data_IF_834362647634
#
_entry.id   IF_834362647634
#
_cell.length_a   1.000
_cell.length_b   1.000
_cell.length_c   1.000
_cell.angle_alpha   90.00
_cell.angle_beta   90.00
_cell.angle_gamma   90.00
#
_symmetry.space_group_name_H-M   'P 1'
#
loop_
_entity.id
_entity.type
_entity.pdbx_description
1 polymer ?
#
# COMPACT_ATOMS: atom_id res chain seq x y z
N UNK A 1 3.15 -5.43 15.80
CA UNK A 1 2.28 -4.98 15.45
C UNK A 1 1.40 -6.22 14.22
N UNK A 2 0.38 -6.80 14.68
CA UNK A 2 -0.34 -7.56 14.77
C UNK A 2 -1.23 -7.98 13.35
N UNK A 3 -0.23 -7.47 12.53
CA UNK A 3 -0.72 -6.83 10.86
C UNK A 3 -0.91 -8.26 10.17
N UNK A 4 -1.48 -8.92 9.54
CA UNK A 4 -1.39 -10.13 9.04
C UNK A 4 -1.20 -10.13 7.58
N UNK A 5 -1.60 -9.16 6.92
CA UNK A 5 -1.25 -8.90 5.26
C UNK A 5 -1.49 -7.44 5.51
N UNK A 6 -0.55 -7.05 4.06
CA UNK A 6 -1.15 -5.83 3.17
C UNK A 6 -2.28 -6.22 1.67
N UNK A 7 -3.31 -5.09 2.67
CA UNK A 7 -4.01 -4.78 1.13
C UNK A 7 -3.34 -3.81 0.19
N UNK A 8 -3.23 -3.95 -0.96
CA UNK A 8 -2.42 -3.33 -2.05
C UNK A 8 -3.76 -2.60 -2.88
N UNK A 9 -4.10 -1.45 -3.02
CA UNK A 9 -4.85 -1.12 -4.03
C UNK A 9 -3.89 -0.53 -5.85
N UNK A 10 -4.46 -1.02 -7.00
CA UNK A 10 -3.99 -0.88 -8.12
C UNK A 10 -4.09 0.54 -9.09
N UNK A 11 -3.52 1.30 -9.33
CA UNK A 11 -3.95 2.53 -10.27
C UNK A 11 -4.94 2.09 -11.32
N UNK A 12 -5.13 0.95 -11.65
CA UNK A 12 -5.50 0.25 -13.36
C UNK A 12 -7.04 -0.26 -12.41
N UNK A 13 -8.12 0.41 -12.27
CA UNK A 13 -9.51 -0.23 -12.21
C UNK A 13 -10.23 -0.92 -13.48
N UNK A 14 -9.75 -1.59 -13.95
CA UNK A 14 -10.22 -2.11 -15.32
C UNK A 14 -10.66 -3.26 -14.84
N UNK A 15 -12.06 -3.21 -13.87
CA UNK A 15 -12.76 -4.83 -14.16
C UNK A 15 -12.22 -5.35 -12.73
N UNK A 16 -12.95 -4.68 -11.41
CA UNK A 16 -13.32 -5.27 -10.41
C UNK A 16 -12.37 -5.77 -9.35
N UNK A 17 -11.30 -6.24 -9.88
CA UNK A 17 -10.23 -7.14 -8.91
C UNK A 17 -9.09 -6.38 -8.96
N UNK A 18 -8.87 -5.18 -8.63
CA UNK A 18 -7.50 -3.83 -8.44
C UNK A 18 -6.61 -4.01 -7.37
N UNK A 19 -7.76 -5.76 -6.15
CA UNK A 19 -6.31 -5.58 -5.31
C UNK A 19 -5.33 -6.87 -4.73
N UNK A 20 -4.49 -6.31 -4.64
CA UNK A 20 -3.75 -7.45 -3.95
C UNK A 20 -2.61 -7.66 -2.74
N UNK A 21 -3.04 -8.70 -2.33
CA UNK A 21 -2.81 -9.43 -0.68
C UNK A 21 -1.49 -9.66 -0.43
N UNK A 22 -0.70 -8.99 0.25
CA UNK A 22 1.07 -9.92 0.49
C UNK A 22 1.02 -10.31 1.84
N UNK A 23 0.89 -11.69 2.20
CA UNK A 23 0.60 -11.99 3.28
C UNK A 23 2.21 -12.44 3.60
N UNK A 24 2.56 -12.06 4.88
CA UNK A 24 3.30 -12.35 5.81
C UNK A 24 3.66 -13.98 6.23
N UNK A 25 4.74 -14.86 5.88
CA UNK A 25 4.48 -15.44 5.96
C UNK A 25 5.91 -16.44 7.22
N UNK A 26 5.87 -15.16 7.91
CA UNK A 26 7.09 -14.90 9.14
C UNK A 26 7.76 -13.76 9.41
N UNK A 27 8.18 -13.84 10.72
CA UNK A 27 8.41 -11.90 11.01
C UNK A 27 9.27 -11.72 10.32
N UNK A 28 8.91 -10.18 10.05
CA UNK A 28 9.29 -9.22 9.07
C UNK A 28 8.82 -8.11 9.81
N UNK A 29 9.84 -7.00 9.51
CA UNK A 29 10.00 -5.36 10.05
C UNK A 29 8.96 -4.42 9.13
N UNK A 30 7.75 -4.53 9.86
CA UNK A 30 6.85 -3.64 9.22
C UNK A 30 7.58 -2.57 8.41
N UNK A 31 8.39 -1.80 8.98
CA UNK A 31 8.61 -0.39 8.32
C UNK A 31 9.57 -0.28 7.47
N UNK A 32 10.35 -1.54 6.93
CA UNK A 32 11.11 -2.26 6.01
C UNK A 32 9.96 -2.99 4.88
N UNK A 33 9.20 -3.41 4.93
CA UNK A 33 7.72 -3.60 4.08
C UNK A 33 6.73 -2.43 3.56
N UNK A 34 6.87 -1.50 4.27
CA UNK A 34 5.88 -0.39 4.06
C UNK A 34 6.51 0.39 2.81
N UNK A 35 7.94 0.52 3.55
CA UNK A 35 8.95 1.37 2.60
C UNK A 35 9.24 0.82 1.47
N UNK A 36 9.55 -0.74 1.42
CA UNK A 36 9.29 -1.35 -0.12
C UNK A 36 8.19 -1.24 -1.20
N UNK A 37 7.10 -1.07 -0.13
CA UNK A 37 5.99 -1.11 -0.97
C UNK A 37 5.61 0.26 -1.95
N UNK A 38 6.27 1.18 -0.92
CA UNK A 38 6.41 2.62 -1.48
C UNK A 38 7.04 2.86 -2.69
N UNK A 39 7.48 1.86 -2.98
CA UNK A 39 8.45 2.05 -4.04
C UNK A 39 7.98 1.11 -5.81
N UNK A 40 7.02 0.53 -5.32
CA UNK A 40 6.65 0.00 -6.22
C UNK A 40 5.36 0.44 -7.41
N UNK A 41 6.12 0.99 -8.59
CA UNK A 41 4.78 1.56 -9.27
C UNK A 41 3.65 0.89 -9.57
N UNK A 42 2.43 1.29 -9.81
CA UNK A 42 1.24 0.84 -9.83
C UNK A 42 0.52 0.38 -8.41
N UNK A 43 1.00 0.93 -7.43
CA UNK A 43 0.28 0.61 -6.56
C UNK A 43 -0.35 2.53 -5.95
N UNK A 44 -1.27 2.44 -6.03
CA UNK A 44 -2.15 3.70 -4.84
C UNK A 44 -1.61 4.09 -3.62
N UNK A 45 -2.28 2.70 -3.02
CA UNK A 45 -2.48 2.59 -1.54
C UNK A 45 -2.01 1.27 -1.08
N UNK A 46 -1.55 1.36 -0.29
CA UNK A 46 -1.21 0.14 0.89
C UNK A 46 -2.00 0.05 2.05
N UNK A 47 -2.58 -0.73 2.53
CA UNK A 47 -3.60 -1.03 3.95
C UNK A 47 -2.89 -2.17 4.44
N UNK A 48 -2.33 -1.67 5.56
CA UNK A 48 -1.70 -2.79 6.78
C UNK A 48 -3.12 -3.56 6.98
N UNK A 49 -3.75 -4.55 6.83
CA UNK A 49 -4.44 -5.42 7.42
C UNK A 49 -4.40 -6.44 8.24
N UNK A 50 -5.84 -6.31 9.12
CA UNK A 50 -5.71 -7.57 10.22
C UNK A 50 -6.62 -8.36 10.12
N UNK A 51 -6.69 -9.54 9.57
CA UNK A 51 -7.36 -10.70 9.04
C UNK A 51 -7.92 -11.30 10.31
N UNK A 52 -8.86 -12.04 10.29
CA UNK A 52 -9.65 -12.91 11.47
C UNK A 52 -10.57 -13.71 10.80
N UNK A 53 -10.46 -14.95 11.25
CA UNK A 53 -11.90 -16.13 11.05
C UNK A 53 -13.20 -15.52 11.50
N UNK A 54 -13.94 -15.49 10.34
CA UNK A 54 -15.40 -15.51 10.78
C UNK A 54 -16.16 -16.50 12.03
N UNK A 55 -15.60 -16.09 13.56
CA UNK A 55 -16.46 -16.61 14.57
C UNK A 55 -17.82 -16.04 14.89
N UNK A 56 -18.17 -14.92 14.34
CA UNK A 56 -19.98 -14.94 14.48
C UNK A 56 -19.80 -13.14 14.72
N UNK A 57 -20.70 -12.03 14.97
CA UNK A 57 -20.68 -11.44 15.46
C UNK A 57 -19.94 -10.16 16.60
N UNK A 58 -20.23 -10.95 17.56
CA UNK A 58 -19.65 -10.68 18.94
C UNK A 58 -18.04 -10.62 18.76
N UNK A 59 -17.27 -11.81 18.39
CA UNK A 59 -15.97 -11.82 18.19
C UNK A 59 -15.42 -10.71 17.13
N UNK A 60 -16.60 -10.36 16.18
CA UNK A 60 -15.91 -9.48 15.13
C UNK A 60 -16.08 -8.16 16.16
N UNK A 61 -16.44 -7.88 17.10
CA UNK A 61 -16.78 -6.25 17.77
C UNK A 61 -15.81 -6.57 18.48
N UNK A 62 -15.46 -7.64 19.32
CA UNK A 62 -14.24 -7.60 19.93
C UNK A 62 -13.15 -7.09 19.27
N UNK A 63 -12.56 -7.62 17.87
CA UNK A 63 -11.61 -8.09 17.11
C UNK A 63 -11.31 -6.16 16.78
N UNK A 64 -12.38 -5.79 16.09
CA UNK A 64 -12.80 -4.20 15.93
C UNK A 64 -12.12 -3.29 17.33
N UNK A 65 -13.09 -3.48 18.35
CA UNK A 65 -12.33 -2.98 19.43
C UNK A 65 -10.94 -3.17 19.74
N UNK A 66 -10.14 -4.53 19.81
CA UNK A 66 -8.74 -4.47 20.15
C UNK A 66 -7.95 -3.86 18.87
N UNK A 67 -8.16 -4.16 18.16
CA UNK A 67 -7.65 -3.21 16.83
C UNK A 67 -7.28 -1.64 16.78
N UNK A 68 -9.05 -1.28 17.31
CA UNK A 68 -8.62 0.55 17.14
C UNK A 68 -8.05 0.93 18.72
N UNK A 69 -7.90 -0.11 19.60
CA UNK A 69 -6.93 0.17 20.88
C UNK A 69 -5.33 0.15 20.65
N UNK A 70 -4.92 -0.80 19.93
CA UNK A 70 -3.79 -0.72 19.14
C UNK A 70 -3.59 0.44 18.26
N UNK A 71 -4.11 0.47 17.16
CA UNK A 71 -3.40 1.75 16.26
C UNK A 71 -4.37 2.83 16.27
N UNK A 72 -5.02 2.85 17.54
CA UNK A 72 -4.62 4.67 17.85
C UNK A 72 -4.37 4.89 19.23
N UNK A 73 -3.71 5.96 19.90
CA UNK A 73 -3.44 5.75 21.43
C UNK A 73 -4.27 6.64 21.96
N UNK A 74 -4.79 7.78 21.00
CA UNK A 74 -5.44 8.76 20.99
C UNK A 74 -7.05 8.16 20.88
N UNK A 75 -8.14 8.44 21.71
CA UNK A 75 -9.29 8.29 21.11
C UNK A 75 -10.11 9.12 21.10
N UNK A 76 -9.85 10.35 21.46
CA UNK A 76 -11.02 11.78 20.94
C UNK A 76 -10.59 12.07 19.35
N UNK A 77 -11.12 11.01 18.77
CA UNK A 77 -11.16 10.64 17.11
C UNK A 77 -12.29 10.66 16.80
N UNK A 78 -12.91 11.63 15.26
CA UNK A 78 -14.05 11.03 14.70
C UNK A 78 -14.05 9.75 13.98
N UNK A 79 -14.52 8.55 13.86
CA UNK A 79 -14.79 7.75 13.22
C UNK A 79 -16.19 7.56 12.53
N UNK A 80 -16.12 6.80 11.27
CA UNK A 80 -17.19 5.39 10.49
C UNK A 80 -16.76 4.29 10.39
N UNK A 81 -17.54 3.65 10.62
CA UNK A 81 -17.65 2.11 10.03
C UNK A 81 -18.08 1.61 8.39
N UNK A 82 -17.31 1.47 7.86
CA UNK A 82 -17.69 0.81 6.53
C UNK A 82 -17.69 -0.24 6.17
N UNK A 83 -18.55 -1.35 6.57
CA UNK A 83 -18.47 -2.71 6.16
C UNK A 83 -19.16 -3.24 4.81
N UNK A 84 -18.17 -3.92 3.99
CA UNK A 84 -18.83 -4.31 3.08
C UNK A 84 -18.47 -6.46 3.08
N UNK A 85 -19.87 -6.92 2.12
CA UNK A 85 -19.90 -8.03 2.25
C UNK A 85 -19.36 -8.43 0.72
N UNK A 86 -19.02 -10.09 0.44
CA UNK A 86 -18.98 -10.32 -0.45
C UNK A 86 -19.68 -11.84 -0.48
N UNK A 87 -20.03 -11.87 0.94
CA UNK A 87 -20.73 -13.32 0.99
C UNK A 87 -22.58 -12.25 1.42
N UNK A 88 -23.07 -13.08 0.55
CA UNK A 88 -24.75 -12.90 0.74
C UNK A 88 -25.35 -13.52 1.41
N UNK A 89 -24.80 -14.36 2.53
CA UNK A 89 -25.63 -15.34 3.53
C UNK A 89 -25.06 -15.03 4.90
N UNK A 90 -24.62 -13.91 5.06
CA UNK A 90 -24.06 -13.60 6.19
C UNK A 90 -25.18 -12.90 7.11
N UNK A 91 -25.34 -13.14 8.19
CA UNK A 91 -26.47 -13.33 9.03
C UNK A 91 -27.44 -11.35 9.10
N UNK A 92 -26.07 -10.77 9.05
CA UNK A 92 -26.44 -8.85 9.11
C UNK A 92 -26.17 -8.66 7.54
N UNK A 93 -27.33 -7.39 7.25
CA UNK A 93 -26.23 -6.61 6.05
C UNK A 93 -25.29 -5.92 6.60
N UNK A 94 -24.99 -4.78 5.23
CA UNK A 94 -23.92 -3.79 5.79
C UNK A 94 -24.18 -2.98 6.59
N UNK A 95 -25.39 -2.27 6.86
CA UNK A 95 -25.87 -1.28 7.20
C UNK A 95 -26.24 -1.60 8.89
N UNK A 96 -26.66 -2.78 8.84
CA UNK A 96 -26.85 -3.30 10.62
C UNK A 96 -25.05 -3.84 11.07
N UNK A 97 -24.41 -4.06 10.19
CA UNK A 97 -23.07 -4.43 10.66
C UNK A 97 -22.56 -2.83 10.78
N UNK A 98 -22.27 -1.99 9.99
CA UNK A 98 -22.07 -0.40 10.80
C UNK A 98 -22.43 -0.13 11.82
N UNK A 99 -23.65 0.14 12.31
CA UNK A 99 -24.77 0.15 13.28
C UNK A 99 -24.22 -0.40 14.62
N UNK A 100 -24.44 -1.65 14.64
CA UNK A 100 -24.24 -2.44 15.49
C UNK A 100 -22.25 -2.26 16.00
N UNK A 101 -21.43 -2.59 15.17
CA UNK A 101 -20.25 -1.78 15.17
C UNK A 101 -20.04 -0.24 15.90
N UNK A 102 -20.80 0.37 15.37
CA UNK A 102 -20.80 1.50 15.55
C UNK A 102 -21.36 1.99 17.19
N UNK A 103 -22.21 1.14 17.77
CA UNK A 103 -22.60 1.60 18.83
C UNK A 103 -21.38 0.98 20.18
N UNK A 104 -20.85 -0.64 19.76
CA UNK A 104 -20.05 -0.98 20.44
C UNK A 104 -18.73 -0.43 20.82
N UNK A 105 -18.34 0.67 19.35
CA UNK A 105 -17.03 1.27 19.16
C UNK A 105 -17.32 2.28 20.13
N UNK A 106 -18.84 2.96 20.63
CA UNK A 106 -18.87 4.04 21.06
C UNK A 106 -19.06 3.44 22.77
N UNK A 107 -19.53 2.12 22.92
CA UNK A 107 -19.40 2.13 24.45
C UNK A 107 -18.25 1.73 24.89
N UNK A 108 -17.07 0.81 24.26
CA UNK A 108 -15.81 0.48 24.51
C UNK A 108 -14.89 2.11 24.55
N UNK A 109 -15.12 2.76 23.66
CA UNK A 109 -14.10 3.99 23.76
C UNK A 109 -15.68 5.14 23.77
N UNK A 110 -15.98 6.08 24.97
CA UNK A 110 -16.59 7.21 25.11
C UNK A 110 -16.60 8.33 24.10
N UNK A 111 -15.18 8.13 24.48
CA UNK A 111 -14.37 10.05 23.67
C UNK A 111 -14.55 10.26 22.27
N UNK A 112 -14.20 9.00 21.30
CA UNK A 112 -14.54 8.67 20.29
C UNK A 112 -16.31 8.81 19.83
N UNK A 113 -16.32 9.81 18.48
CA UNK A 113 -17.66 10.31 17.91
C UNK A 113 -17.93 9.30 16.43
N UNK A 114 -19.08 9.87 16.43
CA UNK A 114 -19.26 9.19 15.10
C UNK A 114 -19.10 10.68 13.88
N UNK A 115 -18.58 10.52 12.91
CA UNK A 115 -18.74 11.51 11.93
C UNK A 115 -18.63 10.80 10.25
N UNK A 116 -20.09 10.76 9.98
CA UNK A 116 -20.39 10.19 8.68
C UNK A 116 -20.07 10.70 6.95
N UNK A 117 -19.31 11.80 7.37
CA UNK A 117 -19.37 13.04 6.29
C UNK A 117 -17.70 12.98 6.22
N UNK A 118 -16.97 13.42 7.33
CA UNK A 118 -15.34 13.64 6.71
C UNK A 118 -14.98 12.92 7.97
N UNK A 119 -14.59 11.44 8.78
CA UNK A 119 -14.65 10.87 9.79
C UNK A 119 -12.39 10.94 9.68
N UNK A 120 -12.25 11.36 10.93
CA UNK A 120 -10.60 11.25 10.87
C UNK A 120 -10.32 9.41 10.77
N UNK A 121 -11.10 8.48 11.36
CA UNK A 121 -10.74 7.18 11.56
C UNK A 121 -11.76 7.08 10.19
N UNK A 122 -11.54 5.77 9.06
CA UNK A 122 -12.41 5.33 8.34
C UNK A 122 -12.01 3.67 8.09
N UNK A 123 -12.89 3.48 9.45
CA UNK A 123 -12.95 1.83 9.56
C UNK A 123 -13.42 0.89 8.29
N UNK A 124 -12.75 0.27 7.87
CA UNK A 124 -13.02 -1.03 6.97
C UNK A 124 -12.97 -2.12 7.32
N UNK A 125 -14.34 -2.88 6.98
CA UNK A 125 -14.49 -4.07 7.76
C UNK A 125 -15.16 -4.84 6.34
N UNK A 126 -14.06 -5.81 6.16
CA UNK A 126 -14.40 -6.90 4.58
C UNK A 126 -14.80 -8.10 5.24
N UNK A 127 -16.05 -8.70 4.94
CA UNK A 127 -16.07 -10.24 5.29
C UNK A 127 -16.73 -10.69 3.87
N UNK A 128 -15.63 -11.55 3.83
CA UNK A 128 -14.91 -12.20 2.28
C UNK A 128 -14.39 -14.05 2.89
N UNK A 129 -15.98 -14.70 2.04
CA UNK A 129 -15.95 -16.27 2.50
C UNK A 129 -15.97 -15.92 4.22
N UNK A 130 -14.91 -16.88 4.45
CA UNK A 130 -14.61 -17.34 5.60
C UNK A 130 -13.72 -16.45 6.39
N UNK A 131 -13.52 -15.56 6.33
CA UNK A 131 -12.27 -14.16 6.71
C UNK A 131 -12.89 -12.90 6.64
N UNK A 132 -12.46 -12.26 7.72
CA UNK A 132 -12.85 -10.71 7.74
C UNK A 132 -11.53 -9.99 8.15
N UNK A 133 -11.74 -8.71 6.92
CA UNK A 133 -10.41 -8.18 7.12
C UNK A 133 -10.96 -6.95 7.65
N UNK A 134 -10.02 -6.41 8.66
CA UNK A 134 -10.21 -4.56 9.42
C UNK A 134 -8.43 -4.41 9.41
N UNK A 135 -9.04 -2.96 9.08
CA UNK A 135 -8.13 -1.80 8.30
C UNK A 135 -8.65 -0.72 8.51
N UNK A 136 -7.74 0.29 8.77
CA UNK A 136 -8.50 1.80 8.84
C UNK A 136 -7.30 3.01 8.02
N UNK A 137 -5.74 2.33 8.45
CA UNK A 137 -5.18 2.77 7.60
C UNK A 137 -4.83 2.81 6.47
N UNK A 138 -4.42 3.66 5.64
CA UNK A 138 -4.00 3.68 4.00
C UNK A 138 -2.70 4.41 4.09
N UNK A 139 -1.74 4.04 3.51
CA UNK A 139 -0.17 4.35 3.56
C UNK A 139 -0.18 4.76 1.49
N UNK A 140 -0.01 5.98 1.04
CA UNK A 140 -0.12 6.40 -0.34
C UNK A 140 0.99 5.33 -0.74
N UNK A 141 0.88 5.19 -1.48
CA UNK A 141 1.83 4.26 -3.06
C UNK A 141 2.14 5.41 -3.90
N UNK A 142 3.00 5.03 -4.96
CA UNK A 142 4.12 5.69 -5.96
C UNK A 142 2.74 6.31 -6.89
N UNK A 143 1.72 5.40 -7.25
CA UNK A 143 0.82 4.99 -8.34
C UNK A 143 1.70 4.83 -9.73
N UNK A 144 1.33 5.64 -10.56
CA UNK A 144 1.72 5.11 -11.73
C UNK A 144 1.50 3.65 -12.17
N UNK A 145 1.89 3.29 -13.80
CA UNK A 145 1.74 1.75 -13.84
C UNK A 145 3.03 0.43 -13.48
N UNK A 146 2.77 -0.71 -13.41
CA UNK A 146 3.72 -1.68 -13.53
C UNK A 146 4.47 -1.26 -14.37
N UNK A 147 5.89 -1.92 -14.10
CA UNK A 147 6.78 -2.07 -14.75
C UNK A 147 6.73 -2.85 -16.36
N UNK A 148 7.11 -2.69 -17.11
CA UNK A 148 7.14 -3.37 -18.39
C UNK A 148 5.49 -3.37 -19.23
N UNK A 149 4.58 -2.82 -19.03
CA UNK A 149 3.91 -2.76 -19.58
C UNK A 149 3.19 -1.80 -20.67
N UNK A 150 4.26 -0.79 -20.29
CA UNK A 150 4.13 0.08 -21.64
C UNK A 150 5.78 -0.20 -22.64
N UNK A 151 6.41 -1.24 -22.60
CA UNK A 151 7.80 -1.72 -23.24
C UNK A 151 9.08 -1.10 -22.74
N UNK A 152 10.08 -0.93 -23.75
CA UNK A 152 11.60 -0.87 -23.05
C UNK A 152 12.04 0.41 -23.65
N UNK A 153 12.61 1.11 -22.75
CA UNK A 153 13.40 2.12 -23.17
C UNK A 153 14.85 2.26 -22.60
N UNK A 154 15.96 2.55 -23.46
CA UNK A 154 17.54 2.86 -23.16
C UNK A 154 17.28 4.46 -22.76
N UNK A 155 17.63 4.21 -21.44
CA UNK A 155 17.93 5.72 -20.70
C UNK A 155 19.72 6.24 -20.77
N UNK A 156 19.63 6.95 -21.52
CA UNK A 156 21.39 7.75 -21.67
C UNK A 156 21.56 8.59 -20.09
N UNK A 157 22.13 7.58 -19.68
CA UNK A 157 22.03 8.27 -17.90
C UNK A 157 23.75 8.64 -17.85
N UNK A 158 23.65 10.27 -17.20
CA UNK A 158 24.78 10.79 -17.10
C UNK A 158 24.85 10.97 -15.80
N UNK A 159 25.72 11.96 -15.43
CA UNK A 159 26.10 12.27 -13.99
C UNK A 159 25.40 13.19 -13.28
N UNK A 160 25.04 14.11 -14.67
CA UNK A 160 23.85 15.04 -14.52
C UNK A 160 22.22 14.86 -13.24
N UNK A 161 21.43 15.79 -12.65
CA UNK A 161 20.44 15.28 -12.30
C UNK A 161 18.89 14.81 -12.94
N UNK A 162 19.38 15.54 -14.27
CA UNK A 162 18.20 15.29 -14.97
C UNK A 162 17.69 13.99 -16.04
N UNK A 163 18.92 12.88 -15.98
CA UNK A 163 18.81 11.66 -16.72
C UNK A 163 17.78 10.65 -15.60
N UNK A 164 19.02 10.94 -14.38
CA UNK A 164 17.75 9.48 -13.65
C UNK A 164 16.39 10.25 -13.27
N UNK A 165 16.23 11.88 -12.95
CA UNK A 165 14.70 11.69 -13.40
C UNK A 165 14.07 11.86 -14.25
N UNK A 166 14.39 11.92 -15.38
CA UNK A 166 13.97 11.13 -16.70
C UNK A 166 13.43 9.94 -16.48
N UNK A 167 14.76 8.70 -16.36
CA UNK A 167 14.80 7.52 -15.88
C UNK A 167 13.13 6.99 -15.21
N UNK A 168 13.61 7.61 -14.09
CA UNK A 168 12.47 7.38 -12.86
C UNK A 168 11.07 8.18 -13.51
N UNK A 169 10.57 8.89 -13.90
CA UNK A 169 9.21 9.10 -14.31
C UNK A 169 8.88 8.58 -15.73
N UNK A 170 9.70 8.08 -16.51
CA UNK A 170 9.27 6.84 -18.00
C UNK A 170 9.10 5.62 -17.00
N UNK A 171 9.85 5.21 -16.00
CA UNK A 171 9.96 3.99 -15.61
C UNK A 171 8.47 4.36 -14.90
N UNK A 172 8.20 5.25 -14.43
CA UNK A 172 6.59 5.60 -13.62
C UNK A 172 5.43 5.10 -14.82
N UNK A 173 5.72 5.28 -16.06
CA UNK A 173 4.58 5.04 -17.20
C UNK A 173 4.38 3.52 -17.22
N UNK A 174 5.42 2.83 -16.84
CA UNK A 174 5.25 1.45 -17.00
C UNK A 174 6.37 0.93 -17.97
N UNK A 175 7.83 1.65 -18.31
CA UNK A 175 8.71 1.28 -19.43
C UNK A 175 9.41 0.46 -18.55
N UNK A 176 10.19 -0.43 -18.47
CA UNK A 176 11.41 -1.11 -18.73
C UNK A 176 12.29 -0.29 -18.85
N UNK A 177 13.24 -0.04 -17.67
CA UNK A 177 14.77 1.06 -18.55
C UNK A 177 16.01 -0.24 -18.41
N UNK A 178 16.96 0.02 -19.65
CA UNK A 178 17.94 0.11 -19.79
C UNK A 178 18.87 1.21 -19.84
N UNK A 179 20.24 1.40 -19.60
CA UNK A 179 20.40 2.57 -19.44
C UNK A 179 22.00 1.89 -20.06
N UNK A 180 22.73 3.08 -20.62
CA UNK A 180 24.09 3.56 -21.34
C UNK A 180 24.63 4.78 -20.83
N UNK A 181 26.12 4.49 -20.35
CA UNK A 181 26.94 5.95 -20.58
C UNK A 181 28.25 5.55 -21.08
N UNK A 182 27.87 7.07 -21.74
CA UNK A 182 29.41 7.40 -22.57
C UNK A 182 30.42 7.76 -21.80
N UNK A 183 31.47 6.64 -21.82
CA UNK A 183 32.48 6.58 -20.69
C UNK A 183 33.74 6.71 -21.84
N UNK A 184 34.21 7.88 -21.87
CA UNK A 184 35.48 8.43 -22.74
C UNK A 184 36.80 9.13 -21.95
N UNK A 185 37.66 8.14 -21.59
CA UNK A 185 39.01 8.38 -21.12
C UNK A 185 40.10 9.31 -21.86
N UNK A 186 40.42 10.00 -21.41
CA UNK A 186 40.67 11.16 -20.76
C UNK A 186 39.68 12.00 -20.08
N UNK A 187 38.76 12.08 -21.14
CA UNK A 187 37.56 13.15 -20.43
C UNK A 187 37.15 12.92 -19.78
N UNK A 188 36.33 11.78 -19.52
CA UNK A 188 35.48 11.33 -18.24
C UNK A 188 36.36 10.44 -16.95
N UNK A 189 36.53 10.75 -16.13
CA UNK A 189 36.61 10.56 -14.78
C UNK A 189 36.40 9.50 -14.16
N UNK A 190 36.90 8.36 -13.62
CA UNK A 190 36.47 7.15 -13.07
C UNK A 190 35.84 7.58 -11.62
N UNK A 191 35.12 8.72 -11.31
CA UNK A 191 34.79 9.64 -10.00
C UNK A 191 33.61 9.82 -10.94
N UNK A 192 33.15 9.97 -12.47
CA UNK A 192 32.06 10.26 -12.79
C UNK A 192 31.23 9.28 -13.26
N UNK A 193 32.36 8.22 -13.74
CA UNK A 193 31.65 6.54 -13.83
C UNK A 193 30.84 6.26 -12.77
N UNK A 194 31.13 6.30 -11.56
CA UNK A 194 31.41 5.80 -10.37
C UNK A 194 29.77 6.73 -9.76
N UNK A 195 29.84 7.96 -9.77
CA UNK A 195 28.33 8.50 -9.45
C UNK A 195 27.43 8.25 -10.86
N UNK A 196 27.53 7.55 -11.91
CA UNK A 196 26.42 7.26 -12.53
C UNK A 196 25.87 5.66 -11.99
N UNK A 197 26.50 4.85 -11.60
CA UNK A 197 26.67 3.57 -11.32
C UNK A 197 25.62 4.20 -9.92
N UNK A 198 25.89 4.92 -8.91
CA UNK A 198 25.28 4.84 -8.01
C UNK A 198 23.78 5.45 -8.21
N UNK A 199 23.66 6.70 -8.85
CA UNK A 199 22.26 7.03 -9.95
C UNK A 199 21.56 5.82 -10.19
N UNK A 200 21.86 5.10 -10.98
CA UNK A 200 21.44 3.98 -11.94
C UNK A 200 20.78 2.77 -10.21
N UNK A 201 22.07 2.59 -9.16
CA UNK A 201 21.30 1.98 -8.09
C UNK A 201 19.97 2.68 -7.46
N UNK A 202 20.29 4.36 -7.38
CA UNK A 202 18.66 5.07 -7.20
C UNK A 202 17.99 4.49 -7.78
N UNK A 203 17.56 4.46 -9.07
CA UNK A 203 16.37 4.30 -9.39
C UNK A 203 16.22 3.10 -9.71
N UNK A 204 17.13 2.02 -9.68
CA UNK A 204 16.72 0.69 -10.41
C UNK A 204 15.94 0.59 -8.42
N UNK A 205 15.90 0.90 -7.59
CA UNK A 205 14.98 1.13 -6.45
C UNK A 205 13.52 0.95 -6.74
N UNK A 206 13.28 1.82 -7.57
CA UNK A 206 11.85 1.78 -8.24
C UNK A 206 11.41 1.32 -9.34
N UNK A 207 12.18 1.22 -10.32
CA UNK A 207 12.19 0.70 -11.66
C UNK A 207 12.98 -0.98 -11.65
N UNK A 208 13.29 -1.61 -10.94
CA UNK A 208 13.55 -3.10 -10.65
C UNK A 208 14.96 -3.27 -11.49
N UNK A 209 15.65 -4.09 -11.83
CA UNK A 209 16.89 -3.86 -12.19
C UNK A 209 17.32 -3.42 -13.37
N UNK A 210 18.24 -2.58 -13.46
CA UNK A 210 18.54 -1.74 -14.89
C UNK A 210 20.28 -2.93 -15.30
N UNK A 211 20.03 -2.85 -16.26
CA UNK A 211 21.18 -3.04 -17.28
C UNK A 211 22.05 -1.78 -17.43
N UNK A 212 23.10 -1.73 -17.22
CA UNK A 212 23.82 -0.55 -17.68
C UNK A 212 25.05 -0.98 -18.45
N UNK A 213 25.27 -0.35 -19.92
CA UNK A 213 25.90 -0.24 -20.69
C UNK A 213 26.62 0.50 -21.06
#
# INVERSE_FOLDING_TARGET
RSVSAFLLNRSSDLGGYGRIYVNALSDYDYDEVIDSLTRVFGIVGICPVVQIEDNGFDDLANQVINYLDKAYKNKNLTFKVNARRTRKNYPMNSMEINMELGGRILDAFPEMKVDVHKPEVLLQVEIRGDVINIYSIEVPGPGGMPIGTAGKAMLLLSGGIDSPVAGYMVAKRGVQIEATYFHAPPYTSERAKQKVIDLAKIVSKYSGPITLN
#
